data_IF_983515544447
#
_entry.id   IF_983515544447
#
_cell.length_a   1.000
_cell.length_b   1.000
_cell.length_c   1.000
_cell.angle_alpha   90.00
_cell.angle_beta   90.00
_cell.angle_gamma   90.00
#
_symmetry.space_group_name_H-M   'P 1'
#
loop_
_entity.id
_entity.type
_entity.pdbx_description
1 polymer ?
#
# COMPACT_ATOMS: atom_id res chain seq x y z
N UNK A 1 -32.93 -11.73 -26.63
CA UNK A 1 -32.89 -11.78 -24.71
C UNK A 1 -31.76 -11.02 -23.82
N UNK A 2 -32.81 -9.93 -23.44
CA UNK A 2 -32.17 -9.13 -22.40
C UNK A 2 -31.63 -9.71 -21.28
N UNK A 3 -30.37 -9.90 -20.62
CA UNK A 3 -29.93 -10.37 -19.54
C UNK A 3 -30.35 -9.45 -18.69
N UNK A 4 -31.54 -10.24 -17.95
CA UNK A 4 -31.64 -9.81 -17.06
C UNK A 4 -30.71 -9.53 -15.43
N UNK A 5 -29.79 -8.61 -15.98
CA UNK A 5 -28.91 -8.82 -14.27
C UNK A 5 -29.47 -8.65 -13.26
N UNK A 6 -29.28 -9.31 -12.14
CA UNK A 6 -29.40 -9.77 -10.68
C UNK A 6 -29.32 -8.84 -9.97
N UNK A 7 -30.58 -8.07 -9.66
CA UNK A 7 -30.36 -6.84 -8.56
C UNK A 7 -29.46 -6.72 -6.84
N UNK A 8 -29.22 -8.41 -6.80
CA UNK A 8 -28.25 -8.75 -5.59
C UNK A 8 -26.97 -8.37 -6.31
N UNK A 9 -26.51 -9.06 -7.49
CA UNK A 9 -25.18 -8.48 -8.29
C UNK A 9 -25.08 -7.03 -8.69
N UNK A 10 -25.98 -5.91 -8.81
CA UNK A 10 -26.38 -4.76 -8.79
C UNK A 10 -25.91 -4.01 -7.35
N UNK A 11 -26.75 -4.45 -6.66
CA UNK A 11 -26.57 -3.96 -5.05
C UNK A 11 -24.98 -4.68 -4.70
N UNK A 12 -24.05 -5.59 -4.89
CA UNK A 12 -22.98 -6.03 -4.04
C UNK A 12 -22.23 -5.26 -5.10
N UNK A 13 -22.14 -4.82 -6.31
CA UNK A 13 -20.86 -3.90 -6.92
C UNK A 13 -21.11 -2.67 -6.61
N UNK A 14 -22.65 -2.00 -6.35
CA UNK A 14 -22.57 -0.74 -5.84
C UNK A 14 -22.06 -0.70 -4.22
N UNK A 15 -22.56 -1.57 -3.34
CA UNK A 15 -21.24 -1.82 -2.12
C UNK A 15 -19.97 -1.42 -2.16
N UNK A 16 -19.38 -2.21 -3.08
CA UNK A 16 -17.92 -2.37 -3.71
C UNK A 16 -17.44 -1.49 -4.09
N UNK A 17 -18.66 -0.26 -4.33
CA UNK A 17 -18.18 0.98 -4.97
C UNK A 17 -18.23 2.28 -4.09
N UNK A 18 -19.02 1.65 -3.21
CA UNK A 18 -18.60 2.92 -2.04
C UNK A 18 -17.54 2.78 -1.16
N UNK A 19 -17.23 4.36 -0.99
CA UNK A 19 -15.84 4.63 -0.19
C UNK A 19 -14.98 4.38 -1.31
N UNK A 20 -14.66 4.42 -2.70
CA UNK A 20 -13.56 4.50 -3.11
C UNK A 20 -13.32 5.73 -3.46
N UNK A 21 -11.80 5.43 -3.56
CA UNK A 21 -11.04 7.16 -2.92
C UNK A 21 -10.43 7.80 -4.11
N UNK A 22 -9.83 6.67 -5.17
CA UNK A 22 -9.16 6.93 -6.25
C UNK A 22 -9.19 5.70 -7.07
N UNK A 23 -9.56 5.68 -8.31
CA UNK A 23 -9.43 4.24 -9.42
C UNK A 23 -9.12 4.98 -10.69
N UNK A 24 -8.44 3.67 -10.83
CA UNK A 24 -8.39 4.02 -12.62
C UNK A 24 -8.78 2.63 -13.33
N UNK A 25 -8.59 2.26 -14.62
CA UNK A 25 -9.01 0.84 -15.42
C UNK A 25 -8.48 -0.43 -15.26
N UNK A 26 -7.59 0.00 -14.16
CA UNK A 26 -6.17 -1.18 -13.19
C UNK A 26 -6.35 -1.67 -11.79
N UNK A 27 -7.09 -0.36 -11.35
CA UNK A 27 -7.05 -0.58 -9.89
C UNK A 27 -7.98 0.29 -9.42
N UNK A 28 -8.41 0.24 -8.12
CA UNK A 28 -9.24 1.13 -7.44
C UNK A 28 -8.52 0.99 -5.52
N UNK A 29 -9.24 2.17 -4.87
CA UNK A 29 -8.75 2.09 -3.33
C UNK A 29 -9.62 2.34 -2.72
N UNK A 30 -9.59 1.88 -1.53
CA UNK A 30 -10.92 2.51 -0.07
C UNK A 30 -9.63 2.48 0.87
N UNK A 31 -10.42 2.95 1.95
CA UNK A 31 -10.12 2.66 3.15
C UNK A 31 -10.16 1.59 3.72
N UNK A 32 -9.08 0.58 4.40
CA UNK A 32 -8.63 0.13 5.16
C UNK A 32 -10.15 -0.06 6.20
N UNK A 33 -10.56 -1.47 6.51
CA UNK A 33 -12.19 -1.03 7.71
C UNK A 33 -11.58 -2.38 8.66
N UNK A 34 -12.20 -2.29 9.71
CA UNK A 34 -11.74 -3.64 10.37
C UNK A 34 -11.75 -4.70 10.03
N UNK A 35 -12.61 -4.94 9.43
CA UNK A 35 -13.15 -6.37 8.71
C UNK A 35 -12.32 -6.73 7.85
N UNK A 36 -11.18 -5.76 7.28
CA UNK A 36 -10.25 -5.96 6.34
C UNK A 36 -8.77 -7.01 7.26
N UNK A 37 -8.84 -6.78 8.48
CA UNK A 37 -7.68 -7.25 9.43
C UNK A 37 -7.59 -8.75 8.78
N UNK A 38 -8.36 -9.71 9.03
CA UNK A 38 -8.41 -11.38 8.52
C UNK A 38 -7.66 -11.33 7.06
N UNK A 39 -7.71 -10.47 6.16
CA UNK A 39 -7.44 -10.56 5.25
C UNK A 39 -5.89 -9.92 4.74
N UNK A 40 -5.33 -8.77 5.74
CA UNK A 40 -4.35 -8.34 6.13
C UNK A 40 -3.00 -10.17 6.49
N UNK A 41 -3.82 -10.14 7.29
CA UNK A 41 -2.97 -11.15 8.76
C UNK A 41 -3.06 -12.90 7.12
N UNK A 42 -3.74 -13.01 6.63
CA UNK A 42 -4.07 -14.15 5.81
C UNK A 42 -2.87 -13.30 4.43
N UNK A 43 -2.37 -12.67 4.12
CA UNK A 43 -1.53 -11.97 2.94
C UNK A 43 -0.24 -11.83 3.76
N UNK A 44 -0.25 -11.12 5.04
CA UNK A 44 0.75 -10.79 5.79
C UNK A 44 2.18 -12.27 5.93
N UNK A 45 0.91 -13.60 5.96
CA UNK A 45 1.66 -14.66 6.50
C UNK A 45 2.09 -15.76 5.39
N UNK A 46 1.63 -15.25 4.11
CA UNK A 46 2.24 -15.46 3.17
C UNK A 46 3.98 -15.70 2.94
N UNK A 47 4.11 -17.08 2.46
CA UNK A 47 6.03 -16.85 2.92
C UNK A 47 6.08 -15.66 1.45
N UNK A 48 5.86 -15.74 0.62
CA UNK A 48 5.61 -14.83 -0.48
C UNK A 48 5.96 -13.51 -0.54
N UNK A 49 5.27 -13.06 0.52
CA UNK A 49 5.31 -11.57 1.10
C UNK A 49 5.77 -11.60 2.53
N UNK A 50 5.61 -12.32 3.15
CA UNK A 50 6.63 -11.89 4.79
C UNK A 50 8.17 -12.25 4.48
N UNK A 51 8.28 -12.81 3.16
CA UNK A 51 10.07 -13.31 3.25
C UNK A 51 10.83 -11.71 2.62
N UNK A 52 9.72 -10.52 2.64
CA UNK A 52 10.25 -9.41 2.00
C UNK A 52 10.02 -8.24 3.15
N UNK A 53 10.06 -8.19 4.15
CA UNK A 53 9.32 -7.47 5.25
C UNK A 53 10.96 -8.04 6.41
N UNK A 54 10.98 -6.62 7.24
CA UNK A 54 12.09 -6.63 8.35
C UNK A 54 11.32 -7.45 8.97
N UNK A 55 9.80 -7.45 9.75
CA UNK A 55 8.82 -8.29 11.13
C UNK A 55 8.81 -9.46 10.03
N UNK A 56 9.13 -10.62 10.89
CA UNK A 56 9.15 -12.14 10.40
C UNK A 56 8.11 -12.65 11.19
N UNK A 57 7.94 -12.15 12.41
CA UNK A 57 6.41 -13.29 13.22
C UNK A 57 5.36 -13.47 12.71
N UNK A 58 4.97 -14.77 13.07
CA UNK A 58 3.48 -14.50 12.06
C UNK A 58 2.78 -13.17 12.55
N UNK A 59 1.44 -12.90 12.00
CA UNK A 59 0.90 -11.62 12.22
C UNK A 59 -0.35 -12.64 12.69
N UNK A 60 -1.16 -12.33 13.86
CA UNK A 60 -2.19 -12.69 14.55
C UNK A 60 -3.67 -11.80 14.49
N UNK A 61 -5.06 -12.12 14.40
CA UNK A 61 -5.99 -11.70 13.99
C UNK A 61 -6.72 -10.48 15.08
N UNK A 62 -6.00 -10.91 16.44
CA UNK A 62 -5.70 -10.25 17.70
C UNK A 62 -5.00 -8.63 17.65
N UNK A 63 -3.82 -9.23 16.90
CA UNK A 63 -2.54 -8.14 16.81
C UNK A 63 -2.68 -7.14 15.67
N UNK A 64 -3.44 -7.30 14.52
CA UNK A 64 -3.67 -6.64 13.70
C UNK A 64 -4.98 -5.71 14.22
N UNK A 65 -6.08 -6.81 14.82
CA UNK A 65 -6.98 -5.51 14.83
C UNK A 65 -6.57 -4.63 16.51
N UNK A 66 -5.91 -5.08 17.55
CA UNK A 66 -5.35 -4.09 17.73
C UNK A 66 -4.55 -2.75 17.32
N UNK A 67 -3.75 -3.15 16.35
CA UNK A 67 -2.79 -1.90 15.81
C UNK A 67 -3.81 -1.49 14.97
N UNK A 68 -4.99 -1.67 14.17
CA UNK A 68 -6.40 -0.42 13.74
C UNK A 68 -6.57 0.04 14.00
N UNK A 69 -7.20 -0.30 15.49
CA UNK A 69 -7.86 0.72 16.51
C UNK A 69 -6.53 1.67 16.81
N UNK A 70 -5.66 1.43 17.00
CA UNK A 70 -4.64 2.27 18.06
C UNK A 70 -3.75 3.43 16.43
N UNK A 71 -3.93 2.83 15.52
CA UNK A 71 -2.77 3.13 14.65
C UNK A 71 -3.78 3.64 12.95
N UNK A 72 -4.80 3.10 12.43
CA UNK A 72 -5.15 2.73 11.30
C UNK A 72 -7.10 3.73 11.56
N UNK A 73 -7.06 3.82 12.74
CA UNK A 73 -8.76 4.17 13.15
C UNK A 73 -8.29 5.99 13.35
N UNK A 74 -7.48 5.87 14.17
CA UNK A 74 -7.32 7.40 15.11
C UNK A 74 -6.12 8.12 13.96
N UNK A 75 -5.77 7.66 12.65
CA UNK A 75 -5.20 8.23 11.61
C UNK A 75 -3.91 8.31 11.63
N UNK A 76 -3.16 7.64 12.72
CA UNK A 76 -1.60 7.80 12.80
C UNK A 76 -1.26 7.22 11.76
N UNK A 77 -1.64 6.21 10.84
CA UNK A 77 -1.52 5.40 9.94
C UNK A 77 -2.86 5.48 9.12
N UNK A 78 -2.22 5.29 7.61
CA UNK A 78 -3.27 5.23 6.25
C UNK A 78 -3.00 3.66 5.97
N UNK A 79 -4.01 3.24 6.06
CA UNK A 79 -3.84 1.90 4.93
C UNK A 79 -5.16 2.24 3.81
N UNK A 80 -5.03 1.54 2.96
CA UNK A 80 -5.60 1.78 1.80
C UNK A 80 -5.69 -0.02 1.11
N UNK A 81 -6.65 -0.15 1.34
CA UNK A 81 -7.05 -1.85 0.24
C UNK A 81 -7.13 -1.32 -1.16
N UNK A 82 -6.23 -1.91 -1.89
CA UNK A 82 -6.08 -2.22 -3.13
C UNK A 82 -7.01 -3.24 -3.97
N UNK A 83 -7.83 -2.56 -4.72
CA UNK A 83 -9.04 -3.57 -5.43
C UNK A 83 -8.72 -3.86 -6.43
N UNK A 84 -9.11 -4.91 -7.13
CA UNK A 84 -9.27 -4.92 -8.64
C UNK A 84 -10.53 -4.81 -8.91
N UNK A 85 -10.63 -4.22 -10.24
CA UNK A 85 -12.01 -3.55 -11.13
C UNK A 85 -12.75 -4.84 -11.67
N UNK A 86 -11.98 -5.57 -12.53
CA UNK A 86 -11.79 -6.23 -13.60
C UNK A 86 -12.39 -7.69 -12.37
N UNK A 87 -12.27 -7.77 -11.56
CA UNK A 87 -12.67 -8.91 -10.34
C UNK A 87 -13.91 -8.38 -9.30
N UNK A 88 -14.44 -7.43 -9.90
CA UNK A 88 -15.70 -6.76 -9.13
C UNK A 88 -15.18 -6.21 -8.05
N UNK A 89 -14.36 -5.27 -7.71
CA UNK A 89 -13.67 -4.58 -6.89
C UNK A 89 -12.89 -5.48 -5.51
N UNK A 90 -12.28 -6.82 -5.71
CA UNK A 90 -12.37 -7.67 -4.52
C UNK A 90 -10.99 -7.19 -4.26
N UNK A 91 -10.50 -7.08 -2.91
CA UNK A 91 -9.27 -6.46 -2.12
C UNK A 91 -8.22 -7.51 -2.61
N UNK A 92 -7.10 -7.24 -2.99
CA UNK A 92 -6.15 -7.96 -4.06
C UNK A 92 -5.05 -7.09 -3.47
N UNK A 93 -4.60 -6.38 -2.66
CA UNK A 93 -3.51 -5.75 -1.78
C UNK A 93 -3.37 -4.65 -1.00
N UNK A 94 -2.65 -3.92 -0.03
CA UNK A 94 -2.76 -2.56 0.88
C UNK A 94 -1.53 -2.22 0.58
N UNK A 95 -1.96 -0.65 0.35
CA UNK A 95 -0.88 0.51 0.36
C UNK A 95 -0.80 0.77 1.54
N UNK A 96 0.04 1.35 2.57
CA UNK A 96 0.40 1.22 3.89
C UNK A 96 1.24 2.68 3.95
N UNK A 97 0.66 3.88 5.12
CA UNK A 97 1.57 4.89 5.06
C UNK A 97 1.29 5.10 6.65
N UNK A 98 2.77 5.59 6.88
CA UNK A 98 2.94 5.82 8.84
C UNK A 98 4.54 6.68 8.79
N UNK A 99 4.67 6.40 9.96
CA UNK A 99 5.79 6.83 10.71
C UNK A 99 6.16 8.70 9.94
N UNK A 100 4.83 9.54 9.75
CA UNK A 100 5.01 10.83 9.95
C UNK A 100 6.01 11.08 11.00
N UNK A 101 6.72 11.88 9.97
CA UNK A 101 8.02 13.21 10.49
C UNK A 101 7.49 14.17 9.93
N UNK A 102 6.34 15.47 10.84
CA UNK A 102 6.15 16.68 10.37
C UNK A 102 7.77 17.39 10.02
N UNK A 103 8.46 17.60 10.76
CA UNK A 103 9.68 18.59 11.23
C UNK A 103 10.15 18.25 9.89
N UNK A 104 10.34 16.89 9.59
CA UNK A 104 11.29 16.62 7.94
C UNK A 104 10.11 16.41 6.95
N UNK A 105 8.95 17.25 6.76
CA UNK A 105 7.68 16.93 6.34
C UNK A 105 8.07 15.91 5.17
N UNK A 106 8.53 14.40 5.97
CA UNK A 106 8.30 13.11 5.78
C UNK A 106 7.22 12.27 6.06
N UNK A 107 6.97 11.14 5.01
CA UNK A 107 6.18 9.84 5.47
C UNK A 107 6.97 8.71 5.02
N UNK A 108 6.70 7.75 5.47
CA UNK A 108 7.39 6.26 5.32
C UNK A 108 6.15 5.58 4.76
N UNK A 109 5.80 5.13 3.21
CA UNK A 109 5.18 4.42 2.72
C UNK A 109 5.46 3.08 1.77
N UNK A 110 4.65 2.25 1.67
CA UNK A 110 4.72 1.02 1.19
C UNK A 110 3.64 0.97 0.34
N UNK A 111 3.72 -0.95 -0.65
CA UNK A 111 2.59 -1.31 -0.86
C UNK A 111 2.88 -3.02 -1.39
N UNK A 112 1.98 -3.77 -0.83
CA UNK A 112 2.11 -5.15 -1.17
C UNK A 112 0.98 -5.43 -1.92
N UNK A 113 0.79 -6.26 -2.61
CA UNK A 113 -0.05 -7.78 -3.39
C UNK A 113 -0.27 -8.87 -3.07
N UNK A 114 -1.11 -9.28 -1.96
CA UNK A 114 -2.13 -10.68 -1.24
C UNK A 114 -2.30 -11.39 -1.91
N UNK A 115 -2.53 -11.02 -3.62
CA UNK A 115 -3.45 -11.99 -4.15
C UNK A 115 -1.95 -12.43 -5.38
N UNK A 116 -1.72 -13.63 -5.64
CA UNK A 116 -0.64 -13.90 -6.65
C UNK A 116 -1.44 -13.95 -7.95
N UNK A 117 -2.37 -14.19 -8.48
CA UNK A 117 -3.34 -13.67 -9.60
C UNK A 117 -3.00 -12.14 -10.30
N UNK A 118 -3.04 -11.59 -9.22
CA UNK A 118 -2.92 -10.08 -9.76
C UNK A 118 -1.45 -9.74 -10.04
N UNK A 119 -0.04 -10.24 -10.30
CA UNK A 119 1.17 -10.30 -10.19
C UNK A 119 1.41 -10.10 -11.13
N UNK A 120 2.06 -8.95 -11.36
CA UNK A 120 2.86 -9.05 -13.32
C UNK A 120 1.99 -8.24 -14.35
N UNK A 121 0.74 -7.95 -13.75
CA UNK A 121 -0.54 -7.56 -14.58
C UNK A 121 -0.37 -5.90 -14.70
N UNK A 122 0.20 -5.21 -13.91
CA UNK A 122 0.69 -3.61 -13.57
C UNK A 122 0.21 -2.89 -12.26
N UNK A 123 -1.08 -4.03 -11.90
CA UNK A 123 -2.05 -3.07 -10.38
C UNK A 123 -0.94 -2.92 -9.63
N UNK A 124 -0.33 -3.26 -9.37
CA UNK A 124 0.78 -2.79 -8.35
C UNK A 124 1.08 -1.50 -8.51
N UNK A 125 1.81 -0.81 -9.43
CA UNK A 125 2.80 0.13 -9.78
C UNK A 125 1.50 1.09 -10.08
N UNK A 126 0.26 0.52 -10.97
CA UNK A 126 -0.92 1.85 -10.85
C UNK A 126 -1.67 1.90 -9.23
N UNK A 127 -1.56 1.34 -8.79
CA UNK A 127 -2.01 1.31 -7.27
C UNK A 127 -1.39 1.96 -6.57
N UNK A 128 0.05 1.98 -6.59
CA UNK A 128 0.91 2.88 -6.24
C UNK A 128 0.54 4.46 -6.51
N UNK A 129 0.99 4.29 -7.60
CA UNK A 129 1.04 5.71 -7.99
C UNK A 129 -0.87 5.89 -7.83
N UNK A 130 -2.03 6.07 -7.59
CA UNK A 130 -3.01 6.30 -7.32
C UNK A 130 -2.63 6.62 -5.78
N UNK A 131 -2.34 5.72 -4.65
CA UNK A 131 -2.24 6.24 -3.41
C UNK A 131 -1.40 7.02 -2.88
N UNK A 132 0.03 7.63 -3.46
CA UNK A 132 0.81 8.22 -3.33
C UNK A 132 0.25 9.58 -3.59
N UNK A 133 -0.28 9.74 -5.02
CA UNK A 133 -1.04 11.11 -5.53
C UNK A 133 -2.21 11.72 -4.31
N UNK A 134 -2.73 10.59 -4.21
CA UNK A 134 -3.94 10.32 -3.23
C UNK A 134 -3.46 11.31 -1.87
N UNK A 135 -2.13 10.23 -1.10
CA UNK A 135 -1.71 10.40 -0.26
C UNK A 135 -1.43 12.17 0.05
N UNK A 136 -0.62 12.75 -0.95
CA UNK A 136 0.24 13.88 -0.86
C UNK A 136 -1.15 14.91 -1.28
N UNK A 137 -2.03 14.64 -1.71
CA UNK A 137 -3.45 15.50 -1.99
C UNK A 137 -3.75 15.69 0.01
N UNK A 138 -3.78 15.06 0.58
CA UNK A 138 -5.30 14.76 1.71
C UNK A 138 -4.43 14.89 2.89
N UNK A 139 -2.98 14.19 3.47
CA UNK A 139 -2.37 14.50 4.41
C UNK A 139 -1.99 15.81 4.34
N UNK A 140 -1.78 16.71 5.54
CA UNK A 140 -1.38 17.55 5.49
C UNK A 140 0.38 17.98 5.73
N UNK A 141 0.60 17.72 4.92
CA UNK A 141 2.15 17.96 4.72
C UNK A 141 2.36 19.47 4.76
N UNK A 142 3.02 20.33 5.78
CA UNK A 142 3.35 21.62 5.43
C UNK A 142 4.54 22.16 4.17
N UNK A 143 3.73 22.76 3.24
CA UNK A 143 5.03 23.05 2.20
C UNK A 143 6.17 24.19 2.39
N UNK A 144 6.06 24.53 3.55
CA UNK A 144 6.49 25.80 4.23
C UNK A 144 7.70 24.81 4.65
N UNK A 145 7.98 24.12 4.95
CA UNK A 145 9.32 23.17 5.33
C UNK A 145 9.60 22.42 4.39
N UNK A 146 9.35 22.58 2.81
CA UNK A 146 9.95 22.22 1.76
C UNK A 146 9.16 20.99 1.29
N UNK A 147 9.95 20.90 0.00
CA UNK A 147 9.34 19.57 -1.21
C UNK A 147 8.85 18.27 -0.01
N UNK A 148 7.41 18.24 -0.14
CA UNK A 148 6.90 16.77 0.65
C UNK A 148 7.94 15.55 0.23
N UNK A 149 7.98 14.52 1.03
CA UNK A 149 8.67 13.12 0.62
C UNK A 149 8.08 12.33 1.35
N UNK A 150 7.80 11.01 0.42
CA UNK A 150 7.80 9.93 0.72
C UNK A 150 9.23 8.76 1.12
N UNK A 151 9.66 8.35 1.71
CA UNK A 151 10.69 7.51 1.50
C UNK A 151 9.58 5.68 2.05
N UNK A 152 10.99 4.67 1.48
CA UNK A 152 9.99 3.59 1.45
C UNK A 152 11.47 2.47 1.54
N UNK A 153 11.59 1.43 2.53
CA UNK A 153 12.46 0.41 1.86
C UNK A 153 12.06 -0.90 1.80
N UNK A 154 13.20 -0.87 1.12
CA UNK A 154 12.57 -2.11 -0.28
C UNK A 154 14.34 -2.66 0.02
N UNK A 155 13.83 -4.77 0.36
CA UNK A 155 14.76 -5.36 -0.02
C UNK A 155 15.68 -5.40 -1.43
N UNK A 156 16.65 -5.73 -1.23
CA UNK A 156 17.89 -5.57 -2.26
C UNK A 156 17.67 -6.34 -3.25
N UNK A 157 16.74 -7.86 -2.95
CA UNK A 157 16.36 -9.03 -3.82
C UNK A 157 15.56 -8.23 -4.53
N UNK A 158 14.75 -8.03 -4.12
CA UNK A 158 13.03 -7.96 -4.10
C UNK A 158 12.72 -6.85 -5.35
N UNK A 159 13.47 -7.22 -6.75
CA UNK A 159 13.83 -6.39 -8.00
C UNK A 159 12.34 -6.40 -8.22
N UNK A 160 11.35 -6.66 -8.75
CA UNK A 160 9.56 -6.60 -8.47
C UNK A 160 9.32 -5.19 -7.98
N UNK A 161 9.57 -5.21 -6.69
CA UNK A 161 9.20 -3.98 -5.74
C UNK A 161 9.72 -2.80 -6.30
N UNK A 162 11.97 -2.61 -6.60
CA UNK A 162 11.79 -1.54 -6.97
C UNK A 162 11.71 -1.29 -7.87
N UNK A 163 11.38 -1.78 -9.11
CA UNK A 163 10.84 -1.71 -10.09
C UNK A 163 9.64 -0.95 -10.41
N UNK A 164 8.83 -1.80 -9.44
CA UNK A 164 7.44 -0.80 -9.02
C UNK A 164 7.29 0.17 -8.80
N UNK A 165 8.27 0.95 -7.74
CA UNK A 165 8.39 1.91 -6.85
C UNK A 165 9.09 2.71 -7.95
N UNK A 166 10.37 2.38 -8.96
CA UNK A 166 10.68 3.25 -9.92
C UNK A 166 9.76 4.05 -11.01
N UNK A 167 8.97 3.04 -11.07
CA UNK A 167 7.65 3.35 -12.78
C UNK A 167 6.50 4.11 -11.78
N UNK A 168 6.51 4.50 -10.27
CA UNK A 168 5.80 5.37 -9.76
C UNK A 168 6.33 6.88 -9.91
N UNK A 169 7.94 6.80 -9.75
CA UNK A 169 8.73 7.85 -9.76
C UNK A 169 9.57 7.73 -8.33
N UNK A 170 10.04 7.10 -7.47
CA UNK A 170 10.55 6.69 -6.70
C UNK A 170 12.03 6.95 -7.63
N UNK A 171 12.75 7.36 -7.04
CA UNK A 171 14.19 7.50 -7.12
C UNK A 171 15.49 6.56 -5.84
N UNK A 172 16.30 6.34 -6.17
CA UNK A 172 17.26 5.61 -5.28
C UNK A 172 18.01 6.89 -4.47
N UNK A 173 18.49 6.58 -3.42
CA UNK A 173 18.63 7.35 -2.09
C UNK A 173 19.91 6.89 -1.32
N UNK A 174 19.78 5.73 -0.71
CA UNK A 174 21.05 4.68 -0.41
C UNK A 174 20.22 3.44 -0.11
N UNK A 175 22.21 2.39 0.30
CA UNK A 175 21.55 1.25 0.70
C UNK A 175 21.98 1.20 2.19
N UNK A 176 20.71 0.70 2.60
CA UNK A 176 21.18 0.15 4.25
C UNK A 176 21.70 -1.57 4.43
N UNK A 177 22.94 -1.60 4.92
CA UNK A 177 23.70 -3.29 5.03
C UNK A 177 22.86 -3.55 6.33
N UNK A 178 22.70 -5.30 5.94
CA UNK A 178 22.89 -5.99 7.68
C UNK A 178 21.77 -5.36 8.49
N UNK A 179 20.38 -4.98 7.38
CA UNK A 179 19.37 -4.78 8.53
C UNK A 179 19.29 -5.78 9.30
N UNK A 180 18.56 -5.95 10.29
CA UNK A 180 18.63 -6.82 11.40
C UNK A 180 17.24 -6.93 11.23
N UNK A 181 16.52 -7.90 10.86
CA UNK A 181 14.86 -8.88 10.83
C UNK A 181 14.75 -9.06 12.19
N UNK A 182 13.33 -9.50 12.93
CA UNK A 182 13.29 -9.92 13.96
C UNK A 182 13.45 -11.17 14.47
N UNK A 183 14.03 -12.05 13.62
CA UNK A 183 14.07 -13.71 13.52
C UNK A 183 15.70 -13.74 13.57
N UNK A 184 16.70 -12.26 13.99
CA UNK A 184 17.71 -12.09 13.82
C UNK A 184 18.56 -12.34 12.21
N UNK A 185 17.41 -12.76 11.47
CA UNK A 185 18.02 -12.80 9.99
C UNK A 185 18.75 -11.33 9.42
N UNK A 186 19.42 -11.40 8.64
CA UNK A 186 20.17 -10.07 8.22
C UNK A 186 19.70 -9.88 6.78
N UNK A 187 19.74 -8.56 6.27
CA UNK A 187 18.89 -8.33 4.68
C UNK A 187 19.40 -6.66 4.45
N UNK A 188 20.27 -6.65 2.98
CA UNK A 188 19.99 -5.42 3.06
C UNK A 188 18.57 -4.58 1.43
N UNK A 189 19.07 -3.34 2.12
CA UNK A 189 17.41 -2.83 1.71
C UNK A 189 18.68 -1.62 1.29
N UNK A 190 16.86 -1.03 0.13
CA UNK A 190 17.45 0.24 -0.60
C UNK A 190 16.44 0.65 0.07
N UNK A 191 16.81 2.21 0.39
CA UNK A 191 16.25 3.17 0.73
C UNK A 191 15.66 4.27 -0.77
N UNK A 192 14.27 4.33 -1.06
CA UNK A 192 14.45 5.14 -1.99
C UNK A 192 13.04 6.08 -1.59
N UNK A 193 13.33 7.09 -2.45
CA UNK A 193 12.43 8.53 -2.06
C UNK A 193 11.42 9.01 -3.40
N UNK A 194 10.34 9.31 -3.16
CA UNK A 194 9.42 10.03 -3.72
C UNK A 194 8.99 11.50 -3.51
N UNK A 195 9.67 12.43 -4.55
CA UNK A 195 8.97 13.61 -3.79
C UNK A 195 7.94 14.07 -4.17
N UNK A 196 7.56 15.10 -3.94
CA UNK A 196 5.94 15.57 -4.18
C UNK A 196 6.23 16.43 -6.05
N UNK A 197 7.26 17.05 -5.65
CA UNK A 197 7.54 17.72 -7.18
C UNK A 197 8.36 16.63 -8.25
N UNK A 198 8.16 15.67 -7.81
CA UNK A 198 8.42 14.63 -8.99
C UNK A 198 7.45 13.82 -9.41
N UNK A 199 6.10 14.21 -8.93
CA UNK A 199 4.24 13.64 -9.07
C UNK A 199 4.16 14.34 -10.50
N UNK A 200 4.21 14.21 -11.79
CA UNK A 200 4.29 15.00 -13.14
C UNK A 200 2.52 15.45 -13.05
N UNK A 201 2.32 16.68 -13.24
CA UNK A 201 0.96 17.13 -13.26
C UNK A 201 0.53 16.58 -14.70
N UNK A 202 -0.65 15.67 -14.48
CA UNK A 202 -1.02 15.01 -15.40
C UNK A 202 -2.87 15.59 -15.46
#
# INVERSE_FOLDING_TARGET
MKETINAAETNEAKRAMDGILARSDKSALRMMTKEDCALIVRWRNKPSVREWYIYREPFTLEGEEAYYEREVKTGHAIHLMVLDPADGYKPVGCSVFNRMEPDKNQLEGGIFLGEDSVKGKGIGSDAYRLATRWIFAHWPMPEAQGDPSMISHVATKNIASIRMAENVGFRYEKTLKDVRCTDGTLMDMVQIVLRKSFLADE
#
